data_IF_685134588633
#
_entry.id   IF_685134588633
#
_cell.length_a   1.000
_cell.length_b   1.000
_cell.length_c   1.000
_cell.angle_alpha   90.00
_cell.angle_beta   90.00
_cell.angle_gamma   90.00
#
_symmetry.space_group_name_H-M   'P 1'
#
loop_
_entity.id
_entity.type
_entity.pdbx_description
1 polymer ?
#
# COMPACT_ATOMS: atom_id res chain seq x y z
N UNK A 1 13.31 -15.65 8.68
CA UNK A 1 12.91 -14.01 8.53
C UNK A 1 11.70 -14.42 8.64
N UNK A 2 10.71 -13.46 9.39
CA UNK A 2 9.01 -14.04 10.00
C UNK A 2 8.66 -13.06 8.31
N UNK A 3 7.68 -13.71 7.46
CA UNK A 3 7.13 -13.20 6.59
C UNK A 3 6.53 -11.87 6.86
N UNK A 4 6.98 -10.36 6.17
CA UNK A 4 6.93 -9.08 5.86
C UNK A 4 5.31 -9.04 5.15
N UNK A 5 3.95 -8.96 5.73
CA UNK A 5 3.34 -8.73 4.87
C UNK A 5 3.03 -6.87 4.95
N UNK A 6 3.11 -6.71 4.14
CA UNK A 6 3.41 -5.01 3.75
C UNK A 6 2.07 -5.03 2.71
N UNK A 7 0.95 -3.71 3.36
CA UNK A 7 0.31 -3.26 2.56
C UNK A 7 0.27 -1.47 2.55
N UNK A 8 -0.73 -1.13 1.33
CA UNK A 8 -0.76 -0.07 1.39
C UNK A 8 -2.02 0.61 1.83
N UNK A 9 -1.27 1.69 3.21
CA UNK A 9 -2.40 2.32 4.03
C UNK A 9 -2.57 4.13 3.88
N UNK A 10 -3.12 4.67 3.16
CA UNK A 10 -3.33 5.71 2.69
C UNK A 10 -3.75 6.20 4.51
N UNK A 11 -3.50 7.61 4.58
CA UNK A 11 -3.58 8.40 5.28
C UNK A 11 -5.63 9.04 4.82
N UNK A 12 -6.25 9.24 6.33
CA UNK A 12 -7.19 9.84 5.92
C UNK A 12 -7.32 11.36 5.31
N UNK A 13 -6.24 11.68 5.65
CA UNK A 13 -6.10 13.45 4.35
C UNK A 13 -5.77 12.68 3.16
N UNK A 14 -5.14 11.73 2.68
CA UNK A 14 -4.49 11.45 1.24
C UNK A 14 -5.62 10.45 0.69
N UNK A 15 -6.48 10.33 1.14
CA UNK A 15 -7.30 8.97 0.81
C UNK A 15 -8.52 9.58 -0.57
N UNK A 16 -8.60 11.13 -0.53
CA UNK A 16 -9.31 11.71 -1.70
C UNK A 16 -8.37 11.48 -3.06
N UNK A 17 -7.25 11.66 -2.28
CA UNK A 17 -6.47 11.78 -4.08
C UNK A 17 -5.66 10.42 -3.90
N UNK A 18 -6.12 9.19 -3.30
CA UNK A 18 -5.83 8.02 -3.07
C UNK A 18 -6.44 7.26 -4.06
N UNK A 19 -8.01 8.04 -3.79
CA UNK A 19 -9.13 7.33 -4.49
C UNK A 19 -9.15 7.96 -6.33
N UNK A 20 -8.71 8.85 -5.81
CA UNK A 20 -8.65 9.41 -7.59
C UNK A 20 -7.95 8.89 -8.11
N UNK A 21 -6.38 8.24 -7.80
CA UNK A 21 -5.81 7.46 -8.49
C UNK A 21 -5.67 5.92 -8.65
N UNK A 22 -6.29 5.18 -7.61
CA UNK A 22 -7.01 4.14 -7.86
C UNK A 22 -8.33 3.83 -8.14
N UNK A 23 -8.60 4.39 -8.38
CA UNK A 23 -10.34 4.28 -8.94
C UNK A 23 -11.34 3.75 -8.05
N UNK A 24 -12.85 3.47 -8.21
CA UNK A 24 -13.75 3.30 -8.02
C UNK A 24 -14.37 1.83 -7.56
N UNK A 25 -13.38 1.61 -8.92
CA UNK A 25 -13.39 -0.11 -9.31
C UNK A 25 -12.66 -1.04 -8.24
N UNK A 26 -11.61 -0.76 -7.74
CA UNK A 26 -10.74 -1.08 -6.48
C UNK A 26 -11.33 -0.75 -5.00
N UNK A 27 -11.25 0.34 -5.04
CA UNK A 27 -11.45 1.61 -3.39
C UNK A 27 -13.17 1.72 -3.41
N UNK A 28 -13.54 2.08 -2.04
CA UNK A 28 -14.83 2.34 -1.57
C UNK A 28 -14.66 4.16 -1.52
N UNK A 29 -15.81 4.90 -1.72
CA UNK A 29 -15.63 6.55 -1.43
C UNK A 29 -15.01 7.04 -0.60
N UNK A 30 -15.17 6.68 0.39
CA UNK A 30 -14.75 7.01 2.25
C UNK A 30 -13.28 6.45 2.53
N UNK A 31 -12.57 6.86 3.32
CA UNK A 31 -11.86 5.94 4.14
C UNK A 31 -11.97 5.56 5.08
N UNK A 32 -13.25 5.88 5.70
CA UNK A 32 -13.98 4.69 6.64
C UNK A 32 -14.57 3.63 6.36
N UNK A 33 -15.15 3.13 5.01
CA UNK A 33 -15.44 2.21 4.29
C UNK A 33 -14.10 1.53 3.85
N UNK A 34 -12.98 2.24 3.69
CA UNK A 34 -11.74 1.43 3.11
C UNK A 34 -11.30 0.76 4.54
N UNK A 35 -11.32 1.32 5.39
CA UNK A 35 -10.77 0.62 6.64
C UNK A 35 -11.64 -0.28 7.39
N UNK A 36 -12.69 -0.43 6.78
CA UNK A 36 -14.06 -1.44 7.44
C UNK A 36 -13.44 -2.60 6.88
N UNK A 37 -13.81 -2.23 4.87
CA UNK A 37 -13.47 -3.30 3.37
C UNK A 37 -11.90 -4.11 4.06
N UNK A 38 -10.85 -3.29 4.04
CA UNK A 38 -9.73 -4.02 4.92
C UNK A 38 -9.31 -4.76 5.63
N UNK A 39 -10.43 -4.20 6.97
CA UNK A 39 -10.07 -5.05 7.95
C UNK A 39 -10.85 -6.08 7.44
N UNK A 40 -12.24 -6.39 7.10
CA UNK A 40 -13.25 -7.43 6.85
C UNK A 40 -12.48 -8.57 5.83
N UNK A 41 -11.38 -7.90 4.71
CA UNK A 41 -11.00 -8.67 4.01
C UNK A 41 -9.66 -9.76 4.76
N UNK A 42 -8.74 -9.22 5.67
CA UNK A 42 -7.75 -9.29 6.68
C UNK A 42 -8.57 -10.35 7.28
N UNK A 43 -9.57 -10.02 7.91
CA UNK A 43 -10.57 -11.11 8.98
C UNK A 43 -10.88 -12.59 8.33
N UNK A 44 -11.61 -12.38 6.78
CA UNK A 44 -11.67 -13.28 6.45
C UNK A 44 -10.39 -14.48 5.69
N UNK A 45 -9.35 -13.74 5.90
CA UNK A 45 -7.99 -14.73 5.81
C UNK A 45 -7.16 -15.16 6.49
N UNK A 46 -7.75 -14.87 7.78
CA UNK A 46 -7.51 -15.26 8.99
C UNK A 46 -6.58 -14.53 9.62
N UNK A 47 -5.80 -12.95 8.91
CA UNK A 47 -4.52 -12.27 9.05
C UNK A 47 -5.17 -11.15 10.08
N UNK A 48 -4.47 -11.25 11.38
CA UNK A 48 -4.22 -10.50 11.93
C UNK A 48 -3.76 -8.95 11.80
N UNK A 49 -4.89 -7.74 11.95
CA UNK A 49 -4.30 -6.69 11.51
C UNK A 49 -3.07 -6.10 12.15
N UNK A 50 -2.43 -6.00 13.16
CA UNK A 50 -1.62 -5.93 13.85
C UNK A 50 -0.66 -6.56 13.38
N UNK A 51 -0.55 -7.76 12.77
CA UNK A 51 0.72 -8.49 11.68
C UNK A 51 1.18 -7.70 10.68
N UNK A 52 0.38 -7.12 10.40
CA UNK A 52 0.86 -6.10 8.85
C UNK A 52 1.49 -5.05 9.37
N UNK A 53 2.73 -4.77 8.05
CA UNK A 53 3.14 -3.57 8.31
C UNK A 53 2.36 -3.03 6.93
N UNK A 54 1.70 -1.34 7.85
CA UNK A 54 0.61 -0.84 7.17
C UNK A 54 1.83 0.30 6.63
N UNK A 55 1.65 0.46 5.25
CA UNK A 55 3.00 1.54 4.70
C UNK A 55 1.93 3.05 4.46
N UNK A 56 2.06 3.92 4.92
CA UNK A 56 1.14 4.96 4.79
C UNK A 56 2.72 5.73 3.24
N UNK A 57 1.79 5.85 2.57
CA UNK A 57 2.12 6.27 0.91
C UNK A 57 1.48 7.84 0.90
N UNK A 58 2.27 8.34 -0.06
CA UNK A 58 1.70 9.69 -0.97
C UNK A 58 1.30 9.30 -2.21
N UNK A 59 0.26 9.58 -2.31
CA UNK A 59 -0.33 8.78 -3.67
C UNK A 59 0.08 8.81 -5.00
N UNK A 60 0.52 10.39 -5.00
CA UNK A 60 1.39 10.55 -6.20
C UNK A 60 2.67 10.37 -6.64
N UNK A 61 3.40 10.14 -5.33
CA UNK A 61 4.85 8.60 -5.57
C UNK A 61 4.39 7.36 -5.96
N UNK A 62 3.12 7.26 -5.38
CA UNK A 62 2.79 5.86 -5.75
C UNK A 62 2.39 5.79 -7.05
N UNK A 63 1.68 6.34 -7.87
CA UNK A 63 1.35 6.38 -8.83
C UNK A 63 2.76 6.31 -9.98
N UNK A 64 3.39 7.46 -9.58
CA UNK A 64 5.09 7.45 -10.42
C UNK A 64 5.58 6.77 -9.86
N UNK A 65 5.71 6.08 -8.95
CA UNK A 65 6.60 4.76 -9.09
C UNK A 65 6.16 3.51 -9.71
N UNK A 66 4.91 3.23 -9.69
CA UNK A 66 4.02 1.65 -10.06
C UNK A 66 4.51 2.27 -11.51
N UNK A 67 3.68 3.24 -11.89
CA UNK A 67 4.39 3.38 -13.56
C UNK A 67 5.14 3.77 -14.53
N UNK A 68 6.70 4.39 -13.24
CA UNK A 68 8.11 4.28 -14.08
C UNK A 68 8.71 2.39 -13.69
N UNK A 69 7.99 1.99 -13.31
CA UNK A 69 8.33 0.38 -12.91
C UNK A 69 7.73 -0.74 -13.23
N UNK A 70 6.81 -0.73 -13.63
CA UNK A 70 6.14 -1.63 -13.83
C UNK A 70 4.61 -1.29 -15.44
N UNK A 71 4.85 -0.12 -15.37
CA UNK A 71 4.08 0.43 -16.64
C UNK A 71 2.38 0.41 -16.31
N UNK A 72 2.31 0.10 -15.19
CA UNK A 72 0.43 0.06 -15.09
C UNK A 72 0.21 0.45 -13.10
N UNK A 73 -0.64 0.93 -12.95
CA UNK A 73 -1.26 0.31 -11.45
C UNK A 73 -2.34 -0.41 -11.43
N UNK A 74 -2.21 -1.14 -10.31
CA UNK A 74 -3.23 -1.99 -10.15
C UNK A 74 -2.70 -2.75 -8.83
N UNK A 75 -3.76 -3.68 -8.33
CA UNK A 75 -3.19 -4.39 -6.81
C UNK A 75 -1.90 -4.98 -6.96
N UNK A 76 -1.42 -5.71 -7.66
CA UNK A 76 -0.11 -6.38 -7.92
C UNK A 76 1.26 -4.92 -7.49
N UNK A 77 1.17 -4.21 -8.24
CA UNK A 77 1.93 -2.98 -8.00
C UNK A 77 2.28 -2.24 -7.14
N UNK A 78 0.71 -2.08 -6.64
CA UNK A 78 0.55 -1.59 -5.38
C UNK A 78 1.63 -2.52 -4.41
N UNK A 79 1.30 -3.53 -4.00
CA UNK A 79 1.83 -4.18 -3.39
C UNK A 79 3.49 -4.39 -3.47
N UNK A 80 3.88 -4.29 -4.65
CA UNK A 80 5.63 -4.29 -4.47
C UNK A 80 5.61 -3.10 -3.92
N UNK A 81 4.91 -2.11 -4.63
CA UNK A 81 5.66 -0.59 -4.16
C UNK A 81 5.46 -0.58 -2.06
N UNK A 82 4.36 -0.93 -1.42
CA UNK A 82 4.26 -1.33 0.13
C UNK A 82 5.35 -1.77 0.36
N UNK A 83 5.78 -3.29 -0.22
CA UNK A 83 6.81 -4.06 0.09
C UNK A 83 8.59 -3.20 -0.38
N UNK A 84 8.51 -2.31 -1.17
CA UNK A 84 9.56 -1.06 -1.53
C UNK A 84 10.13 -0.57 -0.19
N UNK A 85 8.82 0.16 0.12
CA UNK A 85 8.95 1.37 1.02
C UNK A 85 9.34 0.56 2.31
N UNK A 86 8.88 -0.85 2.69
CA UNK A 86 9.14 -1.27 3.74
C UNK A 86 11.18 -1.85 3.96
N UNK A 87 11.19 -2.26 2.90
CA UNK A 87 12.53 -2.66 2.84
C UNK A 87 13.71 -1.42 2.83
N UNK A 88 13.25 -0.31 1.84
CA UNK A 88 14.05 0.94 2.43
C UNK A 88 14.10 1.16 4.12
N UNK A 89 12.94 1.36 4.74
CA UNK A 89 12.80 1.22 6.50
C UNK A 89 13.88 0.56 7.12
N UNK A 90 13.33 -0.80 6.61
CA UNK A 90 14.23 -1.86 7.36
C UNK A 90 15.76 -1.90 6.95
N UNK A 91 16.40 -1.26 5.52
CA UNK A 91 17.23 -1.49 4.75
C UNK A 91 18.27 0.02 5.80
N UNK A 92 18.13 0.79 6.65
CA UNK A 92 19.79 1.55 7.07
C UNK A 92 20.04 0.29 7.13
N UNK A 93 20.80 -0.26 6.27
CA UNK A 93 21.93 -0.87 6.08
C UNK A 93 22.23 -2.13 4.72
N UNK A 94 21.65 -1.24 3.55
CA UNK A 94 21.83 -1.62 2.46
C UNK A 94 21.95 -0.43 1.18
N UNK A 95 23.37 -0.64 0.99
CA UNK A 95 23.99 0.55 0.65
C UNK A 95 23.01 0.88 -0.38
N UNK A 96 23.11 2.47 -1.01
CA UNK A 96 23.45 2.91 -2.98
C UNK A 96 23.77 1.76 -3.51
N UNK A 97 22.89 1.49 -4.28
CA UNK A 97 22.90 0.65 -5.71
C UNK A 97 22.58 1.39 -6.61
N UNK A 98 23.79 1.61 -7.73
CA UNK A 98 23.92 3.20 -8.55
C UNK A 98 22.70 2.63 -9.82
#
# INVERSE_FOLDING_TARGET
>A
MDEIIAVVWPRPEDYPRFFEVCGPEDYPPTYIEFVQQALGILAAQGIDPGSIEKVHVDPDEMLQWCLRHHGKLDTETRALFAMFKVRSRHGKGAEAIN
#
